data_IF_864568873078
#
_entry.id   IF_864568873078
#
_cell.length_a   1.000
_cell.length_b   1.000
_cell.length_c   1.000
_cell.angle_alpha   90.00
_cell.angle_beta   90.00
_cell.angle_gamma   90.00
#
_symmetry.space_group_name_H-M   'P 1'
#
loop_
_entity.id
_entity.type
_entity.pdbx_description
1 polymer ?
#
# COMPACT_ATOMS: atom_id res chain seq x y z
N UNK A 1 -33.90 11.75 29.85
CA UNK A 1 -32.64 11.33 29.83
C UNK A 1 -32.42 11.10 28.24
N UNK A 2 -33.39 10.47 27.07
CA UNK A 2 -33.11 10.22 25.86
C UNK A 2 -32.62 11.25 24.91
N UNK A 3 -33.08 12.27 25.21
CA UNK A 3 -31.95 13.18 23.84
C UNK A 3 -30.82 13.41 23.99
N UNK A 4 -29.90 13.24 25.13
CA UNK A 4 -29.13 13.51 25.44
C UNK A 4 -27.95 12.08 24.69
N UNK A 5 -28.63 10.68 25.18
CA UNK A 5 -27.75 9.89 24.57
C UNK A 5 -27.81 9.61 22.94
N UNK A 6 -28.63 10.03 22.52
CA UNK A 6 -29.06 10.10 20.79
C UNK A 6 -28.09 11.01 20.24
N UNK A 7 -28.01 12.52 20.96
CA UNK A 7 -27.04 13.40 20.20
C UNK A 7 -25.32 12.92 20.39
N UNK A 8 -24.79 12.24 21.18
CA UNK A 8 -24.10 11.71 21.92
C UNK A 8 -23.30 10.53 20.25
N UNK A 9 -24.46 10.14 20.45
CA UNK A 9 -24.44 8.65 19.07
C UNK A 9 -24.11 9.43 17.89
N UNK A 10 -24.57 10.15 17.21
CA UNK A 10 -24.27 10.42 16.12
C UNK A 10 -23.44 11.28 16.20
N UNK A 11 -22.72 12.47 16.82
CA UNK A 11 -21.68 12.64 16.78
C UNK A 11 -20.52 12.06 16.76
N UNK A 12 -20.62 10.94 17.48
CA UNK A 12 -20.03 9.94 17.53
C UNK A 12 -19.56 9.02 15.72
N UNK A 13 -20.61 8.88 15.51
CA UNK A 13 -21.06 8.19 14.19
C UNK A 13 -20.03 8.98 12.82
N UNK A 14 -20.27 10.74 13.42
CA UNK A 14 -19.87 11.56 11.89
C UNK A 14 -18.64 11.47 12.02
N UNK A 15 -17.56 11.62 12.93
CA UNK A 15 -16.55 11.93 13.81
C UNK A 15 -15.61 10.45 13.33
N UNK A 16 -16.09 9.27 13.09
CA UNK A 16 -16.06 7.87 11.92
C UNK A 16 -15.68 8.07 10.69
N UNK A 17 -17.50 9.01 10.15
CA UNK A 17 -17.37 8.95 8.88
C UNK A 17 -16.61 10.01 8.19
N UNK A 18 -16.23 11.08 8.88
CA UNK A 18 -15.40 12.06 9.03
C UNK A 18 -13.28 11.07 8.51
N UNK A 19 -12.96 10.57 9.39
CA UNK A 19 -12.19 9.61 9.91
C UNK A 19 -11.57 8.76 8.63
N UNK A 20 -12.52 8.10 8.32
CA UNK A 20 -12.77 6.84 7.07
C UNK A 20 -12.81 7.58 5.71
N UNK A 21 -13.17 9.16 6.22
CA UNK A 21 -13.56 9.56 4.49
C UNK A 21 -11.86 10.45 4.49
N UNK A 22 -11.41 10.73 5.72
CA UNK A 22 -9.54 11.18 5.55
C UNK A 22 -9.05 10.09 5.10
N UNK A 23 -8.88 9.09 5.73
CA UNK A 23 -8.33 8.12 5.38
C UNK A 23 -8.32 7.36 3.99
N UNK A 24 -9.32 7.34 3.44
CA UNK A 24 -9.46 6.71 2.13
C UNK A 24 -9.44 8.10 1.36
N UNK A 25 -9.62 9.34 1.09
CA UNK A 25 -8.93 10.53 0.65
C UNK A 25 -7.52 10.56 0.16
N UNK A 26 -6.72 10.05 1.62
CA UNK A 26 -5.31 10.10 1.45
C UNK A 26 -4.48 8.75 0.99
N UNK A 27 -5.50 7.75 0.69
CA UNK A 27 -4.93 6.42 0.25
C UNK A 27 -5.12 6.85 -1.19
N UNK A 28 -6.75 7.43 -2.00
CA UNK A 28 -6.92 7.58 -3.04
C UNK A 28 -6.25 8.39 -3.74
N UNK A 29 -5.47 9.73 -3.32
CA UNK A 29 -4.54 10.18 -4.13
C UNK A 29 -3.29 9.72 -3.97
N UNK A 30 -2.95 8.63 -2.83
CA UNK A 30 -1.99 8.05 -2.90
C UNK A 30 -1.43 7.44 -4.25
N UNK A 31 -2.50 6.44 -4.15
CA UNK A 31 -3.09 5.50 -5.38
C UNK A 31 -2.95 5.86 -6.81
N UNK A 32 -3.65 7.09 -7.38
CA UNK A 32 -3.77 8.01 -7.81
C UNK A 32 -2.36 8.56 -8.52
N UNK A 33 -1.40 8.84 -7.36
CA UNK A 33 -0.04 9.62 -7.45
C UNK A 33 0.63 8.57 -8.27
N UNK A 34 0.90 7.45 -7.17
CA UNK A 34 2.52 6.23 -7.21
C UNK A 34 1.57 5.29 -7.57
N UNK A 35 0.19 4.80 -8.07
CA UNK A 35 -0.12 3.34 -8.96
C UNK A 35 -0.68 4.04 -10.30
N UNK A 36 -1.14 4.96 -9.94
CA UNK A 36 -1.63 5.55 -11.20
C UNK A 36 -0.22 6.31 -12.26
N UNK A 37 0.47 7.66 -11.77
CA UNK A 37 1.06 7.95 -12.67
C UNK A 37 1.75 7.61 -12.48
N UNK A 38 2.82 7.04 -11.03
CA UNK A 38 3.83 6.00 -10.76
C UNK A 38 3.99 4.87 -11.69
N UNK A 39 3.47 3.96 -11.61
CA UNK A 39 2.86 2.62 -12.71
C UNK A 39 3.47 3.69 -14.22
N UNK A 40 3.19 4.20 -14.71
CA UNK A 40 3.23 4.82 -15.88
C UNK A 40 4.59 4.94 -16.17
N UNK A 41 5.01 5.83 -15.44
CA UNK A 41 6.46 6.20 -15.50
C UNK A 41 7.52 5.25 -15.41
N UNK A 42 7.04 4.00 -14.44
CA UNK A 42 7.59 3.07 -14.24
C UNK A 42 7.80 1.99 -15.17
N UNK A 43 6.74 1.79 -15.99
CA UNK A 43 6.55 1.17 -17.37
C UNK A 43 7.41 2.22 -18.82
N UNK A 44 7.66 3.10 -18.28
CA UNK A 44 8.02 4.20 -19.06
C UNK A 44 9.41 3.80 -19.23
N UNK A 45 10.38 4.12 -18.02
CA UNK A 45 11.73 3.33 -17.34
C UNK A 45 11.90 2.28 -18.01
N UNK A 46 11.13 1.17 -17.67
CA UNK A 46 11.17 -0.18 -17.84
C UNK A 46 11.11 -0.48 -19.68
N UNK A 47 10.48 0.44 -20.46
CA UNK A 47 10.64 0.25 -21.93
C UNK A 47 12.00 1.08 -22.18
N UNK A 48 12.41 1.86 -21.69
CA UNK A 48 13.90 2.67 -22.05
C UNK A 48 15.27 1.63 -22.00
N UNK A 49 15.18 1.40 -20.64
CA UNK A 49 16.51 0.24 -20.00
C UNK A 49 16.60 -0.84 -20.90
N UNK A 50 15.38 -1.20 -21.30
CA UNK A 50 15.19 -3.27 -21.94
C UNK A 50 14.92 -2.70 -23.02
N UNK A 51 15.02 -1.97 -24.02
CA UNK A 51 15.51 -1.26 -25.59
C UNK A 51 16.41 -2.61 -26.09
N UNK A 52 16.29 -4.17 -27.06
CA UNK A 52 14.85 -3.87 -27.49
C UNK A 52 13.88 -5.21 -27.48
N UNK A 53 14.54 -6.09 -26.34
CA UNK A 53 13.99 -6.91 -25.88
C UNK A 53 12.40 -6.89 -25.34
N UNK A 54 12.66 -5.08 -24.93
CA UNK A 54 10.53 -5.16 -23.84
C UNK A 54 9.59 -4.98 -24.27
N UNK A 55 10.13 -3.75 -26.10
CA UNK A 55 9.12 -2.96 -26.45
C UNK A 55 8.20 -4.03 -27.21
N UNK A 56 6.54 -3.65 -27.17
CA UNK A 56 5.75 -4.85 -27.47
C UNK A 56 5.26 -5.97 -27.09
N UNK A 57 5.51 -6.40 -25.92
CA UNK A 57 5.03 -7.20 -24.99
C UNK A 57 4.12 -7.19 -24.24
N UNK A 58 3.18 -7.64 -23.91
CA UNK A 58 2.14 -7.75 -22.98
C UNK A 58 2.71 -8.22 -21.54
N UNK A 59 3.19 -6.83 -20.43
CA UNK A 59 3.20 -7.16 -19.13
C UNK A 59 1.66 -8.28 -18.63
N UNK A 60 2.32 -8.50 -17.57
CA UNK A 60 1.17 -9.51 -16.83
C UNK A 60 0.30 -8.52 -15.94
N UNK A 61 0.77 -7.00 -16.01
CA UNK A 61 -0.19 -6.04 -15.40
C UNK A 61 -1.30 -6.07 -16.68
N UNK A 62 -1.35 -7.08 -17.88
CA UNK A 62 -1.82 -6.40 -19.32
C UNK A 62 -2.04 -4.87 -19.76
N UNK A 63 -0.83 -4.50 -19.74
CA UNK A 63 -0.48 -3.13 -20.68
C UNK A 63 0.67 -4.01 -22.04
N UNK A 64 0.26 -3.44 -23.25
CA UNK A 64 1.75 -3.64 -24.02
C UNK A 64 2.73 -2.45 -23.57
N UNK A 65 3.91 -2.98 -22.83
CA UNK A 65 5.18 -2.41 -23.00
C UNK A 65 5.61 -1.14 -24.06
N UNK A 66 5.92 0.03 -23.45
CA UNK A 66 5.83 0.85 -24.72
C UNK A 66 4.44 1.65 -25.30
N UNK A 67 3.84 1.28 -25.14
CA UNK A 67 2.73 2.05 -25.94
C UNK A 67 1.65 2.96 -25.00
N UNK A 68 1.38 3.75 -24.88
CA UNK A 68 0.70 4.99 -24.80
C UNK A 68 -0.91 5.03 -25.42
N UNK A 69 -1.66 4.08 -24.47
CA UNK A 69 -3.05 4.31 -24.80
C UNK A 69 -3.87 4.46 -23.60
N UNK A 70 -4.99 5.60 -24.63
CA UNK A 70 -5.69 6.42 -22.96
C UNK A 70 -6.66 5.59 -21.97
N UNK A 71 -6.93 4.27 -22.90
CA UNK A 71 -7.87 3.51 -22.35
C UNK A 71 -7.14 2.83 -21.16
N UNK A 72 -5.66 2.36 -21.74
CA UNK A 72 -4.99 1.72 -20.59
C UNK A 72 -4.54 2.53 -19.21
N UNK A 73 -4.28 3.77 -19.62
CA UNK A 73 -4.09 4.80 -18.62
C UNK A 73 -4.98 5.45 -17.31
N UNK A 74 -6.61 5.63 -18.34
CA UNK A 74 -7.51 5.45 -17.38
C UNK A 74 -7.85 4.01 -16.21
N UNK A 75 -7.58 3.17 -16.89
CA UNK A 75 -7.86 1.74 -16.29
C UNK A 75 -6.68 2.20 -15.03
N UNK A 76 -5.31 2.34 -15.25
CA UNK A 76 -4.45 2.45 -14.24
C UNK A 76 -4.18 3.12 -13.12
N UNK A 77 -4.74 4.19 -13.71
CA UNK A 77 -5.36 5.44 -12.84
C UNK A 77 -6.71 5.08 -11.97
N UNK A 78 -7.44 4.53 -11.95
CA UNK A 78 -8.80 4.25 -11.70
C UNK A 78 -7.86 3.06 -10.74
N UNK A 79 -7.80 1.63 -11.19
CA UNK A 79 -7.38 0.83 -10.53
C UNK A 79 -6.77 0.92 -9.23
N UNK A 80 -5.33 1.67 -9.18
CA UNK A 80 -4.43 2.80 -8.94
C UNK A 80 -4.93 3.81 -7.23
N UNK A 81 -6.16 4.26 -7.80
CA UNK A 81 -7.46 5.69 -7.07
C UNK A 81 -7.80 4.23 -6.04
N UNK A 82 -8.61 3.01 -6.41
CA UNK A 82 -8.85 2.10 -5.56
C UNK A 82 -8.39 1.10 -4.68
N UNK A 83 -7.40 0.97 -5.42
CA UNK A 83 -5.89 0.55 -4.43
C UNK A 83 -5.57 1.36 -3.07
N UNK A 84 -5.16 2.20 -3.68
CA UNK A 84 -4.84 3.56 -2.73
C UNK A 84 -6.33 4.00 -1.89
N UNK A 85 -7.28 3.95 -1.97
CA UNK A 85 -8.90 3.69 -0.70
C UNK A 85 -7.88 3.00 -0.43
N UNK A 86 -8.33 1.66 -0.49
CA UNK A 86 -8.09 0.08 0.20
C UNK A 86 -6.59 0.57 1.21
N UNK A 87 -5.96 0.91 0.63
CA UNK A 87 -4.67 0.71 1.13
C UNK A 87 -4.86 1.93 2.36
N UNK A 88 -5.33 3.03 2.57
CA UNK A 88 -5.46 4.27 3.02
C UNK A 88 -6.41 3.93 4.26
N UNK A 89 -7.60 3.17 4.17
CA UNK A 89 -8.32 2.55 4.97
C UNK A 89 -8.15 1.23 5.87
N UNK A 90 -7.40 0.65 5.54
CA UNK A 90 -6.31 -0.29 5.99
C UNK A 90 -5.25 0.16 7.09
N UNK A 91 -4.80 1.57 6.64
CA UNK A 91 -3.70 1.98 7.33
C UNK A 91 -4.67 2.77 8.49
N UNK A 92 -5.87 3.16 8.28
CA UNK A 92 -6.42 3.79 9.54
C UNK A 92 -6.88 3.04 10.08
N UNK A 93 -7.35 1.30 9.97
CA UNK A 93 -7.54 0.48 10.93
C UNK A 93 -7.00 0.24 11.55
N UNK A 94 -5.51 0.14 11.01
CA UNK A 94 -4.33 -0.38 12.21
C UNK A 94 -3.23 0.84 12.62
N UNK A 95 -3.61 1.96 12.41
CA UNK A 95 -2.46 3.14 13.07
C UNK A 95 -2.63 3.07 14.36
N UNK A 96 -3.94 2.59 15.04
CA UNK A 96 -3.75 2.64 16.46
C UNK A 96 -3.60 1.52 17.41
N UNK A 97 -2.93 0.47 16.35
CA UNK A 97 -1.87 -0.69 16.73
C UNK A 97 -0.16 -0.31 16.53
N UNK A 98 -0.03 0.84 16.21
CA UNK A 98 1.59 1.23 16.58
C UNK A 98 1.94 1.33 17.80
N UNK A 99 2.80 0.63 18.22
CA UNK A 99 3.79 1.40 19.38
C UNK A 99 4.84 1.57 19.24
N UNK A 100 5.44 2.50 20.62
CA UNK A 100 7.07 2.48 20.42
C UNK A 100 7.24 4.10 20.14
N UNK A 101 8.57 4.68 20.11
CA UNK A 101 8.89 5.74 19.80
C UNK A 101 8.19 6.21 18.28
N UNK A 102 8.06 7.56 17.99
CA UNK A 102 7.55 8.13 16.96
C UNK A 102 7.90 7.65 15.29
N UNK A 103 9.05 7.33 15.21
CA UNK A 103 10.61 7.14 14.57
C UNK A 103 9.96 5.41 13.83
N UNK A 104 9.58 4.64 15.06
CA UNK A 104 9.68 3.28 14.84
C UNK A 104 7.66 3.15 14.24
N UNK A 105 6.82 4.18 15.00
CA UNK A 105 5.13 4.64 14.15
C UNK A 105 5.17 4.59 12.63
N UNK A 106 6.44 5.33 12.37
CA UNK A 106 6.27 5.86 10.91
C UNK A 106 6.91 4.71 9.73
N UNK A 107 7.71 4.15 10.45
CA UNK A 107 8.81 3.30 9.46
C UNK A 107 8.08 1.82 9.30
N UNK A 108 7.49 1.41 10.54
CA UNK A 108 6.67 0.14 10.77
C UNK A 108 5.32 -0.12 9.96
N UNK A 109 4.86 0.70 9.81
CA UNK A 109 3.68 0.33 8.97
C UNK A 109 4.05 0.36 7.56
N UNK A 110 4.79 1.40 6.91
CA UNK A 110 5.27 1.47 5.74
C UNK A 110 6.15 -0.15 5.23
N UNK A 111 6.95 -0.42 6.46
CA UNK A 111 7.69 -1.44 5.82
C UNK A 111 6.81 -2.59 5.90
N UNK A 112 6.18 -3.19 6.69
CA UNK A 112 4.97 -4.01 6.85
C UNK A 112 3.84 -4.46 5.49
N UNK A 113 3.39 -2.90 5.67
CA UNK A 113 2.58 -2.76 4.43
C UNK A 113 3.28 -3.43 2.51
N UNK A 114 4.66 -3.21 2.39
CA UNK A 114 5.66 -3.12 1.51
C UNK A 114 6.37 -4.82 1.36
N UNK A 115 6.29 -5.47 2.87
CA UNK A 115 6.39 -6.59 2.79
C UNK A 115 5.31 -7.33 2.17
N UNK A 116 4.22 -7.62 2.80
CA UNK A 116 3.06 -8.13 2.58
C UNK A 116 2.29 -7.64 0.71
N UNK A 117 2.59 -6.50 0.36
CA UNK A 117 2.27 -6.14 -1.35
C UNK A 117 3.11 -7.04 -2.02
N UNK A 118 4.68 -6.79 -1.42
CA UNK A 118 5.72 -7.08 -1.75
C UNK A 118 5.70 -8.35 -2.23
N UNK A 119 5.49 -9.47 -1.70
CA UNK A 119 5.26 -10.75 -1.45
C UNK A 119 4.00 -11.31 -2.35
N UNK A 120 3.15 -10.44 -2.60
CA UNK A 120 1.85 -10.41 -3.44
C UNK A 120 2.36 -10.27 -4.95
N UNK A 121 3.08 -8.95 -5.04
CA UNK A 121 3.83 -8.42 -6.49
C UNK A 121 4.77 -9.65 -6.88
N UNK A 122 6.15 -9.86 -6.23
CA UNK A 122 7.19 -10.73 -6.61
C UNK A 122 6.85 -12.24 -6.82
N UNK A 123 6.42 -12.58 -7.99
CA UNK A 123 6.57 -13.94 -8.09
C UNK A 123 7.51 -14.41 -9.14
N UNK A 124 8.25 -15.68 -9.14
CA UNK A 124 9.46 -16.31 -9.98
C UNK A 124 8.94 -16.42 -11.04
N UNK A 125 7.86 -16.61 -11.50
CA UNK A 125 7.30 -17.01 -12.76
C UNK A 125 6.46 -15.77 -14.03
N UNK A 126 6.80 -14.39 -13.73
CA UNK A 126 6.39 -13.49 -13.61
C UNK A 126 7.25 -13.05 -15.18
N UNK A 127 6.93 -12.90 -16.35
CA UNK A 127 7.53 -12.46 -17.47
C UNK A 127 8.61 -11.27 -17.33
N UNK A 128 8.06 -10.14 -16.39
CA UNK A 128 8.73 -8.94 -16.02
C UNK A 128 9.84 -9.35 -14.92
N UNK A 129 9.97 -10.31 -14.73
CA UNK A 129 11.50 -10.89 -14.04
C UNK A 129 12.11 -11.74 -14.67
N UNK A 130 11.88 -12.41 -15.75
CA UNK A 130 12.72 -13.15 -16.30
C UNK A 130 13.33 -12.92 -17.41
N UNK A 131 13.12 -11.51 -17.98
CA UNK A 131 13.28 -10.61 -19.09
C UNK A 131 13.56 -9.16 -18.51
N UNK A 132 14.16 -8.69 -17.41
CA UNK A 132 14.76 -7.70 -16.81
C UNK A 132 16.25 -8.13 -16.29
N UNK A 133 17.16 -7.95 -16.98
CA UNK A 133 18.61 -7.65 -15.99
C UNK A 133 18.96 -6.42 -15.81
N UNK A 134 19.64 -5.95 -14.84
CA UNK A 134 19.81 -6.92 -13.42
C UNK A 134 18.57 -7.47 -12.59
N UNK A 135 18.17 -8.59 -12.36
CA UNK A 135 16.81 -9.18 -11.78
C UNK A 135 16.87 -8.28 -10.12
N UNK A 136 17.89 -7.80 -9.67
CA UNK A 136 18.32 -7.07 -8.15
C UNK A 136 17.30 -6.18 -8.82
N UNK A 137 17.80 -5.11 -9.66
CA UNK A 137 16.93 -3.56 -10.00
C UNK A 137 15.05 -3.92 -10.28
N UNK A 138 14.59 -4.79 -11.05
CA UNK A 138 13.36 -5.00 -11.04
C UNK A 138 12.67 -5.47 -10.03
N UNK A 139 12.91 -6.25 -8.93
CA UNK A 139 12.95 -6.37 -7.50
C UNK A 139 13.07 -5.31 -6.77
N UNK A 140 13.83 -4.02 -6.65
CA UNK A 140 14.05 -3.32 -5.82
C UNK A 140 12.90 -2.21 -6.07
N UNK A 141 12.76 -1.61 -7.75
CA UNK A 141 11.93 -1.10 -8.37
C UNK A 141 10.63 -1.62 -7.90
N UNK A 142 10.13 -2.66 -8.11
CA UNK A 142 8.56 -3.35 -7.30
C UNK A 142 8.41 -3.00 -6.49
N UNK A 143 9.65 -3.46 -5.39
CA UNK A 143 8.70 -2.84 -3.49
C UNK A 143 9.18 -1.60 -3.47
N UNK A 144 9.77 -0.86 -4.23
CA UNK A 144 9.33 0.88 -4.01
C UNK A 144 7.94 1.35 -4.36
N UNK A 145 7.53 0.92 -5.38
CA UNK A 145 5.89 1.41 -5.17
C UNK A 145 4.97 1.21 -4.06
N UNK A 146 5.23 0.07 -3.76
CA UNK A 146 4.25 0.15 -2.10
C UNK A 146 4.56 0.36 -1.04
N UNK A 147 6.17 0.95 -0.92
CA UNK A 147 7.10 1.59 -0.04
C UNK A 147 6.75 3.01 -0.26
N UNK A 148 6.98 3.49 -1.69
CA UNK A 148 6.44 4.97 -1.51
C UNK A 148 5.21 4.80 -0.90
N UNK A 149 3.92 4.46 -1.75
CA UNK A 149 2.78 4.19 -1.29
C UNK A 149 1.98 4.57 0.12
N UNK A 150 2.73 3.39 1.12
CA UNK A 150 2.17 3.52 2.22
C UNK A 150 2.79 4.06 2.87
N UNK A 151 4.17 4.85 2.54
CA UNK A 151 4.93 6.19 3.70
C UNK A 151 3.75 7.37 3.11
N UNK A 152 3.86 7.86 2.20
CA UNK A 152 2.88 8.68 1.99
C UNK A 152 0.96 8.83 2.37
N UNK A 153 0.77 7.53 2.34
CA UNK A 153 -0.77 7.21 2.96
C UNK A 153 -0.64 7.46 4.24
N UNK A 154 0.98 7.19 4.89
CA UNK A 154 1.07 7.15 6.77
C UNK A 154 1.39 8.47 6.99
N UNK A 155 2.10 9.14 5.93
CA UNK A 155 2.71 10.98 5.89
C UNK A 155 1.33 11.66 6.07
N UNK A 156 0.04 11.35 4.95
CA UNK A 156 -1.07 12.18 4.76
C UNK A 156 -1.95 11.72 5.95
N UNK A 157 -1.68 10.47 6.20
CA UNK A 157 -3.06 10.47 6.80
C UNK A 157 -2.42 10.89 8.37
N UNK A 158 -1.33 10.92 8.65
CA UNK A 158 -0.84 11.08 10.44
C UNK A 158 -1.06 12.84 10.47
N UNK A 159 -0.66 13.55 8.85
CA UNK A 159 -1.31 14.73 8.84
C UNK A 159 -2.18 14.95 8.86
N UNK A 160 -3.29 14.77 8.55
CA UNK A 160 -4.60 15.18 8.01
C UNK A 160 -5.89 14.82 9.23
N UNK A 161 -5.65 13.29 10.19
CA UNK A 161 -6.06 13.32 11.11
C UNK A 161 -5.70 13.48 12.76
N UNK A 162 -4.66 13.75 12.73
CA UNK A 162 -3.90 14.35 14.09
C UNK A 162 -3.57 13.29 14.86
N UNK A 163 -3.74 13.45 16.30
CA UNK A 163 -3.10 13.22 17.15
C UNK A 163 -4.16 11.59 17.77
N UNK A 164 -4.22 10.58 18.11
CA UNK A 164 -4.21 9.11 18.84
C UNK A 164 -6.07 9.06 19.72
N UNK A 165 -6.61 9.68 19.35
CA UNK A 165 -7.80 9.13 20.01
C UNK A 165 -8.56 7.99 18.81
N UNK A 166 -7.82 6.52 19.00
CA UNK A 166 -8.26 5.35 18.53
C UNK A 166 -9.52 4.14 18.73
N UNK A 167 -9.94 3.79 17.84
CA UNK A 167 -10.87 3.08 19.04
C UNK A 167 -9.97 1.87 19.66
N UNK A 168 -8.90 1.27 19.00
CA UNK A 168 -7.70 0.58 20.20
C UNK A 168 -7.47 1.22 21.56
N UNK A 169 -7.74 2.46 21.90
CA UNK A 169 -8.01 2.72 23.30
C UNK A 169 -8.61 2.33 23.93
N UNK A 170 -9.85 2.32 23.54
CA UNK A 170 -11.20 1.82 24.33
C UNK A 170 -11.49 0.23 24.29
N UNK A 171 -10.41 -0.46 23.86
CA UNK A 171 -10.63 -1.74 23.52
C UNK A 171 -9.76 -2.63 24.51
N UNK A 172 -9.80 -3.45 25.25
CA UNK A 172 -8.93 -4.20 26.51
C UNK A 172 -7.34 -4.27 25.72
N UNK A 173 -6.59 -4.38 26.62
CA UNK A 173 -5.08 -4.21 25.91
C UNK A 173 -4.65 -5.70 25.59
N UNK A 174 -5.53 -6.91 25.85
CA UNK A 174 -5.27 -7.89 25.44
C UNK A 174 -5.28 -8.05 24.16
N UNK A 175 -6.64 -7.24 23.44
CA UNK A 175 -7.06 -7.48 22.13
C UNK A 175 -6.17 -7.14 21.31
N UNK A 176 -5.97 -5.60 22.19
CA UNK A 176 -4.67 -4.78 21.25
C UNK A 176 -3.27 -5.60 21.05
N UNK A 177 -3.10 -6.21 21.61
CA UNK A 177 -1.83 -6.83 21.87
C UNK A 177 -1.78 -8.16 21.10
N UNK A 178 -3.31 -9.16 20.73
CA UNK A 178 -3.32 -9.94 20.01
C UNK A 178 -3.15 -9.85 18.69
N UNK A 179 -4.08 -8.61 18.38
CA UNK A 179 -3.96 -7.78 17.01
C UNK A 179 -2.94 -7.36 16.77
N UNK A 180 -1.64 -7.17 17.40
CA UNK A 180 -0.06 -6.59 17.21
C UNK A 180 0.36 -7.71 16.64
N UNK A 181 0.01 -9.14 17.44
CA UNK A 181 0.93 -10.52 17.76
C UNK A 181 0.48 -10.78 16.43
N UNK A 182 -0.87 -11.10 15.46
CA UNK A 182 -1.26 -11.36 14.55
C UNK A 182 -0.50 -10.50 13.03
N UNK A 183 -0.42 -9.00 13.35
CA UNK A 183 -0.20 -8.49 11.71
C UNK A 183 1.65 -8.60 12.01
N UNK A 184 2.21 -9.04 13.24
CA UNK A 184 3.47 -9.51 13.22
C UNK A 184 4.36 -10.88 12.40
N UNK A 185 3.33 -11.96 13.00
CA UNK A 185 3.29 -12.73 12.45
C UNK A 185 2.61 -13.56 10.82
N UNK A 186 1.78 -12.31 10.64
CA UNK A 186 1.59 -11.82 9.27
C UNK A 186 2.15 -11.67 8.17
N UNK A 187 3.43 -10.27 9.28
CA UNK A 187 4.40 -9.66 8.08
C UNK A 187 5.30 -10.47 8.01
N UNK A 188 5.66 -11.42 9.18
CA UNK A 188 7.19 -12.28 9.41
C UNK A 188 6.80 -13.22 7.88
N UNK A 189 5.59 -13.97 7.97
CA UNK A 189 5.49 -14.96 6.73
C UNK A 189 5.38 -14.41 5.75
N UNK A 190 4.94 -13.12 5.38
CA UNK A 190 5.42 -12.69 3.81
C UNK A 190 6.86 -11.87 4.03
N UNK A 191 7.60 -11.70 4.34
CA UNK A 191 9.21 -11.63 4.65
C UNK A 191 9.77 -12.67 4.20
N UNK A 192 9.24 -13.92 5.10
CA UNK A 192 10.08 -15.34 4.70
C UNK A 192 9.12 -15.95 3.16
N UNK A 193 8.10 -15.53 3.09
CA UNK A 193 7.77 -15.85 1.27
C UNK A 193 8.29 -14.73 0.71
N UNK A 194 8.43 -13.97 0.32
CA UNK A 194 9.01 -12.58 0.06
C UNK A 194 10.82 -13.16 -0.43
N UNK A 195 11.16 -13.73 0.51
CA UNK A 195 12.59 -14.10 0.60
C UNK A 195 13.17 -15.41 0.00
N UNK A 196 12.42 -16.41 -0.19
CA UNK A 196 12.45 -17.57 -0.65
C UNK A 196 11.99 -17.20 -2.01
N UNK A 197 10.49 -16.46 -2.17
CA UNK A 197 10.58 -15.88 -3.46
C UNK A 197 12.06 -15.66 -4.37
N UNK A 198 12.47 -14.28 -3.54
CA UNK A 198 13.77 -13.55 -4.15
C UNK A 198 14.86 -14.91 -4.71
N UNK A 199 15.38 -15.48 -3.78
CA UNK A 199 16.44 -16.79 -3.60
C UNK A 199 15.95 -17.85 -4.90
N UNK A 200 14.88 -17.40 -5.26
CA UNK A 200 14.69 -18.78 -6.71
C UNK A 200 14.97 -17.80 -8.00
N UNK A 201 14.86 -16.55 -7.98
CA UNK A 201 15.05 -15.38 -8.81
C UNK A 201 16.62 -15.40 -9.14
N UNK A 202 17.49 -15.31 -7.70
CA UNK A 202 18.83 -14.90 -8.08
C UNK A 202 19.65 -16.58 -8.65
#
# INVERSE_FOLDING_TARGET
>A
MTSQQQSFSLAGGLEWARRLGIAALAGGITGLLVGGVGGRLFMMALARLNHPRATGVLSDDGFIIGQFTLAGTLNLLLVGTVLGVIGGLVWGAIRGLRFGPLWWRRVSVPLGATLVIGAMMVHSDGVDFTLLDPPLLAVGLTLMIPLLASTLITWLGDRWIGSDQTVWQRVPAAVAWTARGALALFAGWALVDLVTTISRIL
#
